data_IF_903004668118
#
_entry.id   IF_903004668118
#
_cell.length_a   1.000
_cell.length_b   1.000
_cell.length_c   1.000
_cell.angle_alpha   90.00
_cell.angle_beta   90.00
_cell.angle_gamma   90.00
#
_symmetry.space_group_name_H-M   'P 1'
#
loop_
_entity.id
_entity.type
_entity.pdbx_description
1 polymer ?
#
# COMPACT_ATOMS: atom_id res chain seq x y z
N UNK A 1 5.59 -3.22 17.63
CA UNK A 1 5.71 -4.44 16.68
C UNK A 1 6.66 -3.71 15.55
N UNK A 2 7.06 -4.61 15.09
CA UNK A 2 8.41 -4.26 14.01
C UNK A 2 8.25 -4.99 12.54
N UNK A 3 7.82 -4.24 11.31
CA UNK A 3 8.01 -4.85 9.92
C UNK A 3 9.37 -4.38 9.35
N UNK A 4 10.08 -5.62 9.17
CA UNK A 4 11.50 -5.08 8.72
C UNK A 4 12.43 -3.88 9.13
N UNK A 5 12.47 -4.15 10.49
CA UNK A 5 12.97 -3.20 11.43
C UNK A 5 11.96 -1.57 11.96
N UNK A 6 11.42 -1.47 10.80
CA UNK A 6 10.20 -0.52 11.40
C UNK A 6 9.05 -0.58 12.10
N UNK A 7 9.05 0.38 12.95
CA UNK A 7 7.35 0.29 14.18
C UNK A 7 6.21 0.30 13.30
N UNK A 8 5.19 -0.14 13.67
CA UNK A 8 4.01 -0.33 12.99
C UNK A 8 2.57 -0.56 14.23
N UNK A 9 1.77 0.26 13.66
CA UNK A 9 0.09 -0.07 14.77
C UNK A 9 -0.67 -0.40 13.16
N UNK A 10 -1.51 -1.44 14.81
CA UNK A 10 -2.95 -1.78 14.06
C UNK A 10 -3.80 -1.03 14.55
N UNK A 11 -4.93 -0.49 13.70
CA UNK A 11 -5.63 0.54 13.96
C UNK A 11 -7.01 0.02 14.39
N UNK A 12 -7.39 -1.66 13.88
CA UNK A 12 -8.54 -2.16 14.39
C UNK A 12 -9.19 -1.81 12.58
N UNK A 13 -8.84 -1.29 11.51
CA UNK A 13 -9.01 -0.80 10.28
C UNK A 13 -10.02 -2.30 9.24
N UNK A 14 -11.14 -2.57 9.10
CA UNK A 14 -11.58 -3.56 8.82
C UNK A 14 -10.83 -4.54 7.41
N UNK A 15 -10.06 -3.99 6.79
CA UNK A 15 -8.73 -4.30 6.08
C UNK A 15 -7.62 -4.93 6.68
N UNK A 16 -7.39 -5.02 8.20
CA UNK A 16 -6.33 -5.38 8.98
C UNK A 16 -5.24 -4.96 8.55
N UNK A 17 -5.70 -3.41 8.03
CA UNK A 17 -4.23 -2.66 8.09
C UNK A 17 -3.25 -2.11 8.46
N UNK A 18 -1.93 -2.27 8.82
CA UNK A 18 -0.95 -2.26 9.45
C UNK A 18 -0.03 -1.15 9.10
N UNK A 19 -0.35 0.45 9.83
CA UNK A 19 0.31 1.60 9.63
C UNK A 19 1.58 1.94 10.21
N UNK A 20 2.48 2.38 9.62
CA UNK A 20 3.50 3.17 9.87
C UNK A 20 3.60 4.06 11.16
N UNK A 21 4.48 4.35 12.21
CA UNK A 21 4.34 4.76 12.87
C UNK A 21 4.81 6.47 12.62
N UNK A 22 5.79 6.25 11.24
CA UNK A 22 6.54 7.41 10.87
C UNK A 22 6.55 7.73 9.08
N UNK A 23 6.66 8.87 9.01
CA UNK A 23 6.81 8.71 7.26
C UNK A 23 8.46 7.78 6.49
N UNK A 24 8.60 7.39 5.44
CA UNK A 24 9.92 7.52 5.04
C UNK A 24 10.68 8.79 5.21
N UNK A 25 11.82 8.12 5.71
CA UNK A 25 13.37 9.48 5.77
C UNK A 25 13.37 10.14 7.29
N UNK A 26 11.74 9.88 7.76
CA UNK A 26 11.62 10.38 9.32
C UNK A 26 12.91 9.46 10.26
N UNK A 27 12.53 10.09 11.44
CA UNK A 27 13.61 10.09 12.78
C UNK A 27 12.70 9.70 14.09
N UNK A 28 11.17 10.62 13.91
CA UNK A 28 10.87 10.14 14.76
C UNK A 28 8.79 10.17 14.44
N UNK A 29 8.10 9.99 15.27
CA UNK A 29 6.65 10.19 14.69
C UNK A 29 6.07 11.37 14.07
N UNK A 30 6.76 12.87 15.13
CA UNK A 30 6.39 14.09 14.45
C UNK A 30 7.64 14.85 13.38
N UNK A 31 8.48 13.66 12.94
CA UNK A 31 9.39 14.15 11.77
C UNK A 31 8.82 13.78 10.45
N UNK A 32 9.11 15.13 9.63
CA UNK A 32 8.26 15.64 8.96
C UNK A 32 8.73 14.08 7.55
N UNK A 33 10.05 13.95 7.45
CA UNK A 33 10.48 12.47 6.83
C UNK A 33 10.95 13.58 5.30
N UNK A 34 10.92 12.06 4.69
CA UNK A 34 11.81 12.95 2.95
C UNK A 34 10.13 13.24 2.12
N UNK A 35 10.62 13.85 1.03
CA UNK A 35 9.61 13.84 -0.17
C UNK A 35 10.33 13.66 -1.09
N UNK A 36 9.21 12.99 -1.91
CA UNK A 36 9.01 12.17 -3.35
C UNK A 36 8.47 12.45 -4.13
N UNK A 37 9.07 12.72 -5.57
CA UNK A 37 8.04 12.39 -6.58
C UNK A 37 7.22 11.19 -6.79
N UNK A 38 5.94 11.16 -7.21
CA UNK A 38 5.45 10.11 -7.37
C UNK A 38 6.15 9.00 -8.38
N UNK A 39 6.71 7.92 -8.17
CA UNK A 39 7.33 6.96 -8.87
C UNK A 39 9.21 7.16 -8.72
N UNK A 40 9.22 8.15 -7.84
CA UNK A 40 10.91 7.86 -7.54
C UNK A 40 11.12 7.61 -6.46
N UNK A 41 12.70 7.34 -5.66
CA UNK A 41 12.92 6.43 -4.76
C UNK A 41 13.97 7.38 -4.03
N UNK A 42 14.22 8.50 -4.87
CA UNK A 42 15.39 8.99 -4.43
C UNK A 42 15.03 10.50 -4.30
N UNK A 43 15.35 11.37 -3.32
CA UNK A 43 15.17 12.70 -2.92
C UNK A 43 15.64 13.66 -4.02
N UNK A 44 15.11 14.70 -4.47
CA UNK A 44 15.80 16.07 -5.04
C UNK A 44 15.68 17.29 -4.69
N UNK A 45 16.73 18.05 -4.88
CA UNK A 45 17.06 19.54 -4.49
C UNK A 45 15.92 20.08 -5.05
N UNK A 46 15.06 19.89 -5.98
CA UNK A 46 14.12 20.22 -6.95
C UNK A 46 13.07 19.78 -7.62
N UNK A 47 11.67 19.97 -7.45
CA UNK A 47 10.74 19.73 -7.67
C UNK A 47 9.73 19.75 -8.78
N UNK A 48 10.31 19.89 -9.78
CA UNK A 48 9.85 20.45 -11.20
C UNK A 48 9.44 19.13 -12.53
N UNK A 49 8.70 19.62 -13.44
CA UNK A 49 8.32 18.93 -15.06
C UNK A 49 9.64 18.16 -15.22
N UNK A 50 11.00 19.18 -15.23
CA UNK A 50 12.16 18.64 -15.67
C UNK A 50 13.12 17.77 -14.77
N UNK A 51 12.75 17.80 -13.72
CA UNK A 51 13.65 16.87 -12.79
C UNK A 51 13.36 15.55 -12.30
N UNK A 52 12.15 15.22 -12.88
CA UNK A 52 10.90 14.32 -12.91
C UNK A 52 11.44 13.44 -13.78
N UNK A 53 11.79 12.19 -13.18
CA UNK A 53 12.52 10.72 -13.81
C UNK A 53 11.91 10.15 -15.33
N UNK A 54 10.01 10.59 -14.67
CA UNK A 54 9.32 9.88 -15.86
C UNK A 54 8.73 11.14 -16.93
N UNK A 55 9.00 12.50 -16.77
CA UNK A 55 8.54 13.09 -17.04
C UNK A 55 9.75 13.69 -18.37
N UNK A 56 8.54 13.98 -19.42
CA UNK A 56 9.01 14.50 -20.87
C UNK A 56 9.02 15.82 -20.96
N UNK A 57 9.93 16.60 -21.41
CA UNK A 57 9.90 18.17 -21.88
C UNK A 57 9.59 18.13 -23.28
N UNK A 58 8.83 18.94 -24.21
CA UNK A 58 8.95 19.15 -25.18
C UNK A 58 8.56 18.26 -25.82
N UNK A 59 7.48 17.24 -25.67
CA UNK A 59 6.82 16.20 -26.51
C UNK A 59 5.20 16.19 -26.21
N UNK A 60 4.51 15.71 -27.27
CA UNK A 60 3.14 15.72 -27.19
C UNK A 60 3.13 14.09 -26.31
N UNK A 61 3.91 13.25 -26.06
CA UNK A 61 4.00 12.37 -25.01
C UNK A 61 4.36 12.55 -23.65
N UNK A 62 3.83 13.26 -22.36
CA UNK A 62 3.93 13.89 -21.46
C UNK A 62 4.55 13.60 -20.52
N UNK A 63 4.71 11.94 -19.98
CA UNK A 63 5.26 11.25 -19.60
C UNK A 63 5.88 9.51 -19.86
N UNK A 64 6.88 8.96 -19.42
CA UNK A 64 7.14 8.11 -19.82
C UNK A 64 7.05 6.26 -19.44
N UNK A 65 6.38 6.76 -18.11
CA UNK A 65 5.34 5.22 -17.71
C UNK A 65 4.30 5.85 -16.50
N UNK A 66 3.81 4.59 -16.48
CA UNK A 66 2.49 4.69 -16.26
C UNK A 66 1.61 5.71 -17.15
N UNK A 67 1.31 5.28 -18.15
CA UNK A 67 0.62 5.43 -19.00
C UNK A 67 -0.10 5.04 -20.19
N UNK A 68 -0.65 5.63 -21.29
CA UNK A 68 -1.73 4.62 -22.05
C UNK A 68 -1.11 3.61 -22.60
N UNK A 69 0.09 3.84 -22.77
CA UNK A 69 0.51 2.28 -23.87
C UNK A 69 1.08 1.14 -22.33
N UNK A 70 1.38 1.70 -21.09
CA UNK A 70 2.03 0.69 -20.49
C UNK A 70 0.29 0.06 -19.65
N UNK A 71 -0.70 1.15 -19.49
CA UNK A 71 -2.34 0.71 -19.14
C UNK A 71 -1.53 0.71 -17.32
N UNK A 72 -0.80 0.99 -16.87
CA UNK A 72 -0.39 0.90 -15.42
C UNK A 72 -0.60 2.09 -14.84
N UNK A 73 -1.80 1.71 -13.58
CA UNK A 73 -2.64 2.78 -13.03
C UNK A 73 -2.16 2.89 -11.00
N UNK A 74 -0.78 1.73 -10.95
CA UNK A 74 -0.59 1.96 -9.43
C UNK A 74 0.64 1.78 -9.62
N UNK A 75 1.47 2.19 -9.17
CA UNK A 75 3.21 1.80 -8.59
C UNK A 75 3.67 0.61 -8.96
N UNK A 76 4.66 0.23 -9.74
CA UNK A 76 5.01 -0.79 -9.44
C UNK A 76 6.40 -1.22 -8.16
N UNK A 77 6.44 -2.38 -7.54
CA UNK A 77 7.31 -2.39 -6.63
C UNK A 77 8.95 -1.71 -6.54
N UNK A 78 9.17 -1.24 -7.87
CA UNK A 78 10.61 -0.85 -8.26
C UNK A 78 10.83 1.15 -8.04
N UNK A 79 9.57 1.05 -8.33
CA UNK A 79 8.78 2.61 -8.11
C UNK A 79 8.28 2.67 -6.91
N UNK A 80 7.74 2.48 -6.21
CA UNK A 80 7.19 2.19 -4.57
C UNK A 80 8.64 2.96 -3.62
N UNK A 81 8.85 3.86 -3.10
CA UNK A 81 9.28 4.20 -2.23
C UNK A 81 9.74 3.70 -0.86
N UNK A 82 8.63 3.18 -0.13
CA UNK A 82 8.43 2.47 0.97
C UNK A 82 9.31 1.24 0.79
N UNK A 83 8.38 0.54 -0.49
CA UNK A 83 9.05 -0.89 -0.71
C UNK A 83 10.46 -1.39 -1.02
N UNK A 84 11.44 0.28 -1.61
CA UNK A 84 12.70 0.01 -2.40
C UNK A 84 13.27 0.62 -0.58
N UNK A 85 12.80 1.42 -0.28
CA UNK A 85 13.81 1.48 0.92
C UNK A 85 13.43 1.08 2.61
N UNK A 86 12.19 0.37 2.52
CA UNK A 86 12.27 -0.10 4.20
C UNK A 86 11.54 -1.28 3.55
N UNK A 87 11.69 -1.83 1.87
CA UNK A 87 11.47 -3.72 1.77
C UNK A 87 10.56 -4.56 2.96
N UNK A 88 10.81 -5.43 2.96
CA UNK A 88 9.13 -6.66 3.88
C UNK A 88 8.02 -6.32 3.08
N UNK A 89 6.96 -6.28 3.65
CA UNK A 89 5.61 -5.96 2.92
C UNK A 89 5.54 -4.33 3.37
N UNK A 90 6.12 -3.70 3.17
CA UNK A 90 6.01 -2.19 3.46
C UNK A 90 6.21 -1.59 2.00
N UNK A 91 4.39 -1.07 1.59
CA UNK A 91 4.48 -0.50 0.31
C UNK A 91 3.34 1.15 0.52
N UNK A 92 3.74 1.78 0.12
CA UNK A 92 2.27 2.96 -0.11
C UNK A 92 1.18 2.44 -0.29
N UNK A 93 0.20 3.08 0.28
CA UNK A 93 -1.22 3.02 0.62
C UNK A 93 -1.89 3.29 -0.55
N UNK A 94 -3.10 2.64 -1.06
CA UNK A 94 -3.38 3.02 -2.25
C UNK A 94 -4.41 3.91 -2.01
N UNK A 95 -5.63 4.85 -2.57
CA UNK A 95 -6.50 5.56 -2.85
C UNK A 95 -7.68 5.22 -1.75
N UNK A 96 -8.13 3.54 -1.27
CA UNK A 96 -9.40 3.05 -1.20
C UNK A 96 -9.00 2.76 0.69
N UNK A 97 -7.35 2.31 0.45
CA UNK A 97 -6.91 2.58 2.11
C UNK A 97 -6.72 3.86 2.91
N UNK A 98 -6.07 4.71 2.22
CA UNK A 98 -6.43 5.92 3.03
C UNK A 98 -8.08 6.57 3.14
N UNK A 99 -8.91 6.24 2.24
CA UNK A 99 -10.36 6.36 2.60
C UNK A 99 -10.35 5.52 3.69
N UNK A 100 -10.50 4.28 3.14
CA UNK A 100 -10.59 3.38 4.71
C UNK A 100 -10.12 4.19 5.96
N UNK A 101 -8.66 4.08 6.39
CA UNK A 101 -8.13 5.06 7.57
C UNK A 101 -8.73 6.59 7.97
N UNK A 102 -9.61 7.27 6.73
CA UNK A 102 -9.93 8.08 6.80
C UNK A 102 -11.71 8.40 7.37
N UNK A 103 -11.67 7.30 7.17
CA UNK A 103 -13.19 6.95 7.28
C UNK A 103 -13.75 6.30 8.40
N UNK A 104 -12.40 5.61 8.78
CA UNK A 104 -12.39 4.36 9.98
C UNK A 104 -12.15 5.22 10.80
N UNK A 105 -11.19 5.71 10.77
CA UNK A 105 -10.63 6.84 12.34
C UNK A 105 -11.37 7.45 12.55
N UNK A 106 -11.28 8.18 14.25
CA UNK A 106 -11.21 9.24 15.02
C UNK A 106 -10.05 10.23 14.29
N UNK A 107 -10.32 11.57 13.51
CA UNK A 107 -9.24 12.38 13.45
C UNK A 107 -8.88 13.22 14.42
N UNK A 108 -8.21 14.12 14.73
CA UNK A 108 -8.06 15.47 15.60
C UNK A 108 -6.78 15.99 15.33
N UNK A 109 -7.34 16.94 15.55
CA UNK A 109 -5.97 17.61 15.27
C UNK A 109 -5.30 18.73 16.94
N UNK A 110 -4.09 18.00 17.62
CA UNK A 110 -3.62 17.62 18.67
C UNK A 110 -2.51 18.43 18.88
N UNK A 111 -2.15 18.98 20.06
CA UNK A 111 -0.51 18.63 20.32
C UNK A 111 -0.16 17.05 20.60
N UNK A 112 0.91 16.97 19.84
CA UNK A 112 1.76 15.60 19.92
C UNK A 112 1.97 15.70 21.77
N UNK A 113 1.79 14.30 22.02
CA UNK A 113 1.63 14.02 23.51
C UNK A 113 2.90 14.24 24.32
N UNK A 114 3.86 13.83 23.02
CA UNK A 114 5.28 13.74 24.10
C UNK A 114 6.25 15.03 23.78
N UNK A 115 5.61 15.60 22.82
CA UNK A 115 6.42 17.12 22.27
C UNK A 115 5.24 18.26 22.22
N UNK A 116 4.49 18.96 22.75
CA UNK A 116 3.71 19.86 22.47
C UNK A 116 4.01 21.04 21.82
N UNK A 117 5.03 21.19 21.81
CA UNK A 117 5.62 22.17 20.40
C UNK A 117 5.07 21.57 18.95
N UNK A 118 4.58 20.25 18.84
CA UNK A 118 4.34 20.37 17.38
C UNK A 118 2.38 20.03 17.69
N UNK A 119 2.47 20.05 16.21
CA UNK A 119 0.69 20.03 15.88
C UNK A 119 0.50 19.09 15.08
N UNK A 120 -0.17 17.88 15.41
CA UNK A 120 -0.56 16.84 14.81
C UNK A 120 -1.68 16.57 14.25
N UNK A 121 -1.94 15.28 13.20
CA UNK A 121 -3.25 15.01 13.35
C UNK A 121 -2.65 13.28 14.13
N UNK A 122 -3.78 13.28 15.34
CA UNK A 122 -4.16 12.24 15.62
C UNK A 122 -4.98 11.56 15.04
N UNK A 123 -4.60 10.13 14.75
CA UNK A 123 -5.89 9.42 13.49
C UNK A 123 -5.48 7.94 14.48
N UNK A 124 -6.97 7.95 15.29
CA UNK A 124 -7.41 7.45 16.56
C UNK A 124 -8.59 6.41 16.11
N UNK A 125 -7.60 5.01 15.72
CA UNK A 125 -8.39 3.65 15.24
C UNK A 125 -9.59 2.98 16.35
N UNK A 126 -10.65 2.25 15.72
CA UNK A 126 -11.83 2.12 16.53
C UNK A 126 -11.51 1.41 17.94
N UNK A 127 -10.08 0.57 17.49
CA UNK A 127 -9.36 -0.50 18.75
C UNK A 127 -8.78 0.40 19.60
N UNK A 128 -8.65 1.72 19.55
CA UNK A 128 -7.95 2.59 20.79
C UNK A 128 -6.67 3.43 20.29
N UNK A 129 -5.87 2.32 19.33
CA UNK A 129 -4.38 3.15 19.03
C UNK A 129 -4.71 3.87 18.23
N UNK A 130 -3.15 4.46 17.94
CA UNK A 130 -3.39 5.67 17.20
C UNK A 130 -1.84 6.45 16.41
N UNK A 131 -1.90 6.47 15.23
CA UNK A 131 -0.67 7.27 14.72
C UNK A 131 -1.07 8.71 14.11
N UNK A 132 0.27 9.43 14.40
CA UNK A 132 0.45 10.70 14.20
C UNK A 132 0.85 11.43 12.71
N UNK A 133 0.07 12.11 12.06
CA UNK A 133 0.82 12.29 10.80
C UNK A 133 1.10 14.55 11.14
N UNK A 134 2.13 14.79 10.92
CA UNK A 134 2.51 15.85 11.06
C UNK A 134 2.28 16.43 9.67
N UNK A 135 2.22 17.88 10.14
CA UNK A 135 1.48 19.00 8.63
C UNK A 135 3.12 19.39 7.57
N UNK A 136 3.06 18.69 7.19
CA UNK A 136 4.26 18.53 6.66
C UNK A 136 4.34 19.22 4.93
N UNK A 137 3.54 19.89 4.83
CA UNK A 137 2.78 20.44 3.24
C UNK A 137 3.81 19.63 2.44
N UNK A 138 4.00 20.38 0.71
CA UNK A 138 4.59 19.44 0.00
C UNK A 138 5.69 20.46 -0.74
N UNK A 139 6.87 19.85 -1.11
CA UNK A 139 7.65 20.17 -2.08
C UNK A 139 7.60 20.58 -3.39
N UNK A 140 7.69 22.16 -4.24
CA UNK A 140 7.63 22.19 -5.57
C UNK A 140 8.73 23.01 -5.73
N UNK A 141 9.26 22.77 -6.54
CA UNK A 141 10.58 23.80 -6.89
C UNK A 141 11.87 22.96 -5.78
N UNK A 142 12.60 23.99 -4.92
CA UNK A 142 13.16 24.27 -3.99
C UNK A 142 12.86 24.31 -2.62
N UNK A 143 11.05 24.27 -2.38
CA UNK A 143 10.44 25.20 -1.76
C UNK A 143 9.31 24.15 -0.88
N UNK A 144 9.49 24.09 0.57
CA UNK A 144 8.20 23.49 1.12
C UNK A 144 7.22 24.66 1.21
N UNK A 145 6.03 23.94 0.77
CA UNK A 145 4.65 24.91 1.20
C UNK A 145 3.90 24.60 1.69
N UNK A 146 2.58 25.23 2.01
CA UNK A 146 1.92 24.76 3.54
C UNK A 146 2.30 23.93 4.42
N UNK A 147 3.64 23.94 4.80
CA UNK A 147 4.08 24.02 6.32
C UNK A 147 3.52 24.32 7.05
N UNK A 148 3.32 23.21 7.80
CA UNK A 148 2.34 24.03 9.50
C UNK A 148 1.13 24.42 9.00
N UNK A 149 -0.06 24.45 7.79
CA UNK A 149 -1.07 24.08 7.24
C UNK A 149 -2.00 23.03 7.04
N UNK A 150 -0.88 22.22 6.20
CA UNK A 150 -1.57 21.16 5.80
C UNK A 150 -0.72 19.70 5.64
N UNK A 151 -1.09 18.64 5.77
CA UNK A 151 -0.67 17.22 5.70
C UNK A 151 -0.69 16.99 4.24
N UNK A 152 0.13 16.28 3.66
CA UNK A 152 -0.23 15.27 2.55
C UNK A 152 0.72 14.30 2.26
N UNK A 153 0.17 13.73 1.49
CA UNK A 153 0.64 12.41 1.56
C UNK A 153 0.22 11.68 -0.10
N UNK A 154 1.70 10.90 -0.37
CA UNK A 154 0.84 10.34 -1.92
C UNK A 154 0.05 8.65 -1.76
N UNK A 155 -0.51 8.21 -2.27
CA UNK A 155 -1.04 7.27 -2.52
C UNK A 155 -0.25 6.52 -3.90
N UNK A 156 -0.33 5.35 -3.99
CA UNK A 156 -0.01 4.39 -5.03
C UNK A 156 -0.28 4.59 -6.21
N UNK A 157 -1.72 5.19 -6.26
CA UNK A 157 -2.49 5.52 -7.73
C UNK A 157 -2.70 6.71 -8.46
N UNK A 158 -2.75 6.28 -10.00
CA UNK A 158 -2.44 7.16 -10.72
C UNK A 158 -3.81 7.83 -10.93
N UNK A 159 -3.69 9.70 -11.11
CA UNK A 159 -5.40 9.62 -11.32
C UNK A 159 -5.57 9.69 -12.58
N UNK A 160 -6.70 8.46 -12.78
CA UNK A 160 -7.71 8.29 -14.06
C UNK A 160 -8.61 9.30 -14.15
N UNK A 161 -8.64 10.02 -13.71
CA UNK A 161 -9.80 10.67 -14.17
C UNK A 161 -9.52 11.59 -15.30
N UNK A 162 -9.76 11.48 -16.71
CA UNK A 162 -9.75 11.97 -17.98
C UNK A 162 -10.73 13.16 -17.81
N UNK A 163 -9.99 14.67 -17.69
CA UNK A 163 -10.62 15.64 -17.75
C UNK A 163 -11.20 15.92 -18.91
N UNK A 164 -12.39 16.41 -18.98
CA UNK A 164 -12.68 16.78 -20.33
C UNK A 164 -12.08 18.24 -20.80
N UNK A 165 -11.52 18.95 -20.16
CA UNK A 165 -11.11 20.02 -20.98
C UNK A 165 -9.76 20.28 -20.29
N UNK A 166 -8.84 20.55 -21.27
CA UNK A 166 -7.46 20.93 -21.22
C UNK A 166 -6.15 20.48 -20.31
N UNK A 167 -6.82 18.57 -19.86
CA UNK A 167 -5.70 18.33 -18.86
C UNK A 167 -5.11 17.05 -19.77
N UNK A 168 -3.59 16.99 -20.08
CA UNK A 168 -2.99 15.98 -20.45
C UNK A 168 -3.45 14.94 -19.66
N UNK A 169 -3.47 13.15 -20.34
CA UNK A 169 -3.58 12.16 -19.22
C UNK A 169 -2.66 12.06 -18.38
N UNK A 170 -2.76 11.26 -17.75
CA UNK A 170 -1.36 10.39 -16.71
C UNK A 170 -0.19 11.75 -16.06
N UNK A 171 -0.60 12.71 -16.18
CA UNK A 171 0.25 13.62 -15.49
C UNK A 171 0.30 13.87 -13.89
N UNK A 172 -0.93 12.86 -13.46
CA UNK A 172 -1.09 13.60 -11.85
C UNK A 172 -1.30 12.18 -11.31
N UNK A 173 -0.62 12.28 -10.14
CA UNK A 173 -1.44 10.93 -9.16
C UNK A 173 -2.47 11.15 -8.06
N UNK A 174 -2.66 10.64 -7.00
CA UNK A 174 -3.55 10.99 -6.20
C UNK A 174 -3.18 10.84 -4.60
N UNK A 175 -3.01 11.87 -3.84
CA UNK A 175 -2.30 12.25 -3.23
C UNK A 175 -3.79 12.36 -1.93
N UNK A 176 -3.58 12.25 -0.85
CA UNK A 176 -4.20 12.88 0.54
C UNK A 176 -3.69 14.34 1.15
N UNK A 177 -5.02 15.20 1.46
CA UNK A 177 -4.05 15.82 2.26
C UNK A 177 -5.14 16.02 3.44
N UNK A 178 -4.62 16.56 4.89
CA UNK A 178 -5.56 16.99 6.11
C UNK A 178 -5.23 18.86 6.54
N UNK A 179 -6.42 19.46 6.26
CA UNK A 179 -6.24 20.46 6.38
C UNK A 179 -6.39 21.08 8.40
N UNK A 180 -6.01 21.96 8.66
CA UNK A 180 -5.33 22.03 9.84
C UNK A 180 -6.93 22.50 10.41
N UNK A 181 -7.94 22.78 10.17
CA UNK A 181 -9.62 22.99 10.58
C UNK A 181 -10.18 21.55 10.27
N UNK A 182 -9.39 20.68 10.03
CA UNK A 182 -10.32 18.92 10.50
C UNK A 182 -10.59 18.52 9.14
N UNK A 183 -10.80 19.24 8.21
CA UNK A 183 -10.98 18.63 6.79
C UNK A 183 -10.12 17.91 5.95
N UNK A 184 -11.31 16.72 5.52
CA UNK A 184 -9.76 15.64 5.05
C UNK A 184 -10.27 16.01 3.00
N UNK A 185 -9.41 15.51 2.50
CA UNK A 185 -9.62 15.69 1.27
C UNK A 185 -8.65 14.32 0.23
N UNK A 186 -8.89 13.80 -0.44
CA UNK A 186 -8.76 13.08 -1.58
C UNK A 186 -8.24 13.96 -2.94
N UNK A 187 -7.28 14.56 -3.45
CA UNK A 187 -6.87 15.19 -4.53
C UNK A 187 -5.97 14.86 -5.19
N UNK A 188 -5.71 15.56 -6.55
CA UNK A 188 -4.46 15.06 -6.89
C UNK A 188 -3.60 16.04 -7.24
N UNK A 189 -2.35 15.28 -8.05
CA UNK A 189 -1.45 16.95 -8.04
C UNK A 189 -0.26 16.34 -9.13
N UNK A 190 0.57 17.27 -9.82
CA UNK A 190 1.05 16.39 -10.69
C UNK A 190 2.31 15.72 -9.88
N UNK A 191 2.76 14.40 -10.72
CA UNK A 191 3.34 13.65 -10.35
C UNK A 191 4.70 13.91 -9.99
N UNK A 192 5.05 15.30 -10.20
CA UNK A 192 6.63 15.72 -9.84
C UNK A 192 6.66 16.61 -8.81
N UNK A 193 6.05 16.61 -8.21
CA UNK A 193 5.31 17.67 -6.80
C UNK A 193 6.23 16.31 -5.73
N UNK A 194 6.95 17.08 -4.44
CA UNK A 194 7.16 16.18 -3.73
C UNK A 194 6.55 15.81 -3.05
N UNK A 195 5.79 14.77 -2.23
CA UNK A 195 5.10 14.64 -0.86
C UNK A 195 5.51 13.48 -0.26
N UNK A 196 5.34 13.84 1.31
CA UNK A 196 5.84 12.70 1.77
C UNK A 196 5.41 11.10 1.55
N UNK A 197 5.88 10.12 2.28
CA UNK A 197 5.46 8.68 1.98
C UNK A 197 4.72 8.27 3.58
N UNK A 198 4.01 7.93 4.11
CA UNK A 198 3.16 7.29 5.06
C UNK A 198 2.94 5.99 4.55
N UNK A 199 4.03 4.67 5.09
CA UNK A 199 4.01 3.52 4.78
C UNK A 199 2.66 2.53 5.25
N UNK A 200 2.21 1.30 4.45
CA UNK A 200 1.65 0.62 4.97
C UNK A 200 1.71 -0.90 4.47
N UNK A 201 1.50 -1.86 5.55
CA UNK A 201 1.34 -3.69 4.73
C UNK A 201 -0.11 -3.79 5.19
N UNK A 202 -0.64 -4.59 4.60
CA UNK A 202 -1.40 -5.47 4.65
C UNK A 202 -1.09 -6.46 5.25
N UNK A 203 -1.53 -7.31 6.61
CA UNK A 203 -1.19 -8.21 6.98
C UNK A 203 -1.20 -9.45 6.39
N UNK A 204 0.02 -10.29 5.66
CA UNK A 204 -0.44 -12.04 5.05
C UNK A 204 -1.78 -12.19 5.85
N UNK A 205 -2.73 -12.32 5.19
CA UNK A 205 -4.17 -12.88 4.91
C UNK A 205 -3.28 -14.43 5.11
N UNK A 206 -3.44 -15.08 6.41
CA UNK A 206 -2.88 -16.76 6.90
C UNK A 206 -3.14 -17.52 5.69
N UNK A 207 -3.50 -17.43 4.49
CA UNK A 207 -3.14 -18.27 3.42
C UNK A 207 -1.84 -19.48 3.94
N UNK A 208 -1.56 -20.14 4.90
CA UNK A 208 -0.60 -20.59 5.50
C UNK A 208 -0.04 -21.43 3.83
N UNK A 209 1.30 -21.53 3.77
CA UNK A 209 2.27 -21.50 2.82
C UNK A 209 2.91 -20.36 2.21
N UNK A 210 4.30 -19.88 2.69
CA UNK A 210 5.31 -19.19 1.72
C UNK A 210 4.89 -19.66 0.25
N UNK A 211 4.91 -18.09 -0.04
CA UNK A 211 5.01 -17.76 -1.57
C UNK A 211 6.71 -17.64 -1.25
N UNK A 212 7.61 -18.53 -1.59
CA UNK A 212 8.78 -18.32 -2.31
C UNK A 212 8.51 -19.70 -3.08
N UNK A 213 9.67 -19.48 -4.51
CA UNK A 213 9.90 -20.41 -5.62
C UNK A 213 9.00 -21.18 -6.23
N UNK A 214 8.65 -20.76 -7.59
CA UNK A 214 8.11 -20.74 -8.60
C UNK A 214 8.49 -22.94 -8.87
N UNK A 215 7.14 -23.32 -8.98
CA UNK A 215 7.53 -25.01 -9.17
C UNK A 215 5.77 -25.36 -9.27
N UNK A 216 5.90 -25.59 -11.19
CA UNK A 216 4.86 -26.15 -11.76
C UNK A 216 3.04 -26.32 -11.44
N UNK A 217 2.44 -25.36 -12.10
CA UNK A 217 1.05 -25.16 -12.33
C UNK A 217 0.68 -26.69 -12.68
N UNK A 218 0.40 -27.23 -11.62
CA UNK A 218 -0.94 -28.54 -11.43
C UNK A 218 -2.30 -28.34 -11.54
N UNK A 219 -3.03 -28.84 -12.24
CA UNK A 219 -4.42 -28.36 -12.51
C UNK A 219 -5.21 -29.60 -11.39
N UNK A 220 -6.35 -29.46 -10.30
CA UNK A 220 -7.05 -29.93 -9.94
C UNK A 220 -8.46 -29.23 -10.00
N UNK A 221 -9.55 -30.54 -9.45
CA UNK A 221 -10.81 -30.46 -9.61
C UNK A 221 -11.60 -31.24 -8.48
N UNK A 222 -12.70 -30.89 -8.18
CA UNK A 222 -13.67 -30.87 -7.13
C UNK A 222 -14.69 -31.58 -7.67
N UNK A 223 -14.93 -33.13 -7.59
CA UNK A 223 -16.39 -33.96 -8.18
C UNK A 223 -16.98 -34.50 -7.34
N UNK A 224 -17.52 -34.34 -6.55
CA UNK A 224 -19.10 -34.58 -6.19
C UNK A 224 -17.82 -35.88 -4.49
N UNK A 225 -17.46 -34.87 -3.68
CA UNK A 225 -16.70 -35.53 -2.87
C UNK A 225 -15.20 -36.06 -2.70
N UNK A 226 -14.73 -35.69 -3.42
CA UNK A 226 -13.47 -36.02 -4.76
C UNK A 226 -12.66 -35.45 -5.01
N UNK A 227 -11.02 -35.22 -5.00
CA UNK A 227 -10.51 -34.58 -5.44
C UNK A 227 -9.52 -35.23 -7.19
N UNK A 228 -9.43 -34.62 -7.85
CA UNK A 228 -8.83 -35.32 -9.24
C UNK A 228 -7.93 -34.09 -9.65
N UNK A 229 -6.31 -34.71 -9.60
CA UNK A 229 -5.34 -34.05 -10.12
C UNK A 229 -4.71 -34.20 -11.30
N UNK A 230 -4.03 -33.97 -12.39
CA UNK A 230 -3.20 -34.29 -13.20
C UNK A 230 -1.80 -34.75 -12.51
N UNK A 231 -1.13 -34.61 -11.49
CA UNK A 231 -0.57 -35.04 -11.02
C UNK A 231 -0.54 -36.37 -9.78
N UNK A 232 0.32 -37.13 -9.42
CA UNK A 232 0.50 -37.88 -8.06
C UNK A 232 0.05 -36.46 -7.02
N UNK A 233 -0.65 -37.15 -6.04
CA UNK A 233 -1.18 -36.18 -4.68
C UNK A 233 -1.84 -37.05 -3.81
N UNK A 234 -1.65 -35.93 -2.57
CA UNK A 234 -2.33 -36.63 -1.11
C UNK A 234 -2.51 -35.77 -0.76
N UNK A 235 -3.91 -36.24 0.13
CA UNK A 235 -5.03 -35.48 0.91
C UNK A 235 -4.07 -35.18 2.20
N UNK A 236 -4.19 -34.20 3.14
CA UNK A 236 -4.56 -34.10 4.25
C UNK A 236 -5.38 -33.21 5.55
N UNK A 237 -6.03 -33.37 6.24
CA UNK A 237 -6.91 -33.12 7.28
C UNK A 237 -6.11 -31.87 6.93
N UNK A 238 -7.11 -31.15 7.88
CA UNK A 238 -6.77 -29.72 8.50
C UNK A 238 -5.73 -29.76 10.02
N UNK A 239 -5.52 -30.73 10.91
CA UNK A 239 -4.54 -31.21 11.81
C UNK A 239 -3.39 -32.07 11.47
N UNK A 240 -3.37 -31.89 10.10
CA UNK A 240 -2.33 -32.55 8.93
C UNK A 240 -1.64 -33.97 9.26
N UNK A 241 -3.22 -34.68 9.06
CA UNK A 241 -3.34 -36.38 9.02
C UNK A 241 -3.79 -36.72 7.38
N UNK A 242 -2.81 -37.66 7.18
CA UNK A 242 -3.00 -38.31 5.94
C UNK A 242 -4.29 -39.14 5.81
N UNK A 243 -5.63 -38.34 5.01
CA UNK A 243 -6.54 -39.05 4.58
C UNK A 243 -6.96 -38.99 3.07
N UNK A 244 -6.15 -39.18 2.03
CA UNK A 244 -5.60 -39.59 0.46
C UNK A 244 -6.28 -40.93 0.40
N UNK A 245 -6.77 -41.71 1.29
CA UNK A 245 -7.67 -43.41 1.69
C UNK A 245 -9.16 -42.73 1.76
N UNK A 246 -9.65 -41.41 1.91
CA UNK A 246 -10.91 -40.99 2.07
C UNK A 246 -11.12 -40.67 0.70
N UNK A 247 -10.28 -40.11 -0.44
CA UNK A 247 -10.58 -39.17 -1.66
C UNK A 247 -12.52 -40.05 -1.89
N UNK A 248 -13.11 -39.25 -1.95
CA UNK A 248 -14.65 -39.13 -2.60
C UNK A 248 -15.69 -39.52 -2.13
N UNK A 249 -15.20 -39.19 -0.17
CA UNK A 249 -16.12 -39.05 0.51
C UNK A 249 -15.98 -37.84 1.19
N UNK A 250 -15.32 -37.15 1.10
CA UNK A 250 -14.66 -35.57 1.72
C UNK A 250 -15.53 -34.46 1.98
N UNK A 251 -15.33 -33.92 2.93
CA UNK A 251 -16.82 -32.50 3.28
C UNK A 251 -15.85 -31.79 4.03
N UNK A 252 -15.87 -30.38 3.41
CA UNK A 252 -15.00 -29.39 4.11
C UNK A 252 -13.45 -29.07 3.84
N UNK A 253 -12.74 -28.50 4.38
CA UNK A 253 -11.40 -28.43 4.15
C UNK A 253 -10.28 -28.95 4.27
N UNK A 254 -9.58 -29.26 3.40
CA UNK A 254 -8.66 -30.11 3.26
C UNK A 254 -7.28 -29.18 2.65
N UNK A 255 -5.95 -30.07 2.27
CA UNK A 255 -4.74 -29.83 2.04
C UNK A 255 -4.52 -30.81 0.84
N UNK A 256 -4.55 -30.42 -0.12
CA UNK A 256 -3.98 -30.95 -1.38
C UNK A 256 -2.47 -30.79 -1.09
N UNK A 257 -1.75 -32.19 -1.42
CA UNK A 257 0.05 -32.09 -1.24
C UNK A 257 -0.06 -32.72 -3.10
N UNK A 258 1.05 -31.95 -3.52
CA UNK A 258 1.70 -32.53 -4.95
C UNK A 258 3.06 -32.13 -5.31
N UNK A 259 3.51 -33.55 -4.69
CA UNK A 259 5.69 -33.52 -4.59
C UNK A 259 5.43 -32.34 -3.55
N UNK A 260 6.40 -31.03 -3.48
CA UNK A 260 6.58 -30.40 -2.25
C UNK A 260 5.45 -29.61 -2.15
N UNK A 261 4.93 -29.22 -3.17
CA UNK A 261 3.62 -28.48 -3.05
C UNK A 261 2.23 -28.40 -2.44
N UNK A 262 1.92 -27.75 -1.25
CA UNK A 262 0.50 -27.97 -0.88
C UNK A 262 -0.48 -26.94 -1.04
N UNK A 263 -1.57 -27.06 -1.22
CA UNK A 263 -2.78 -25.88 -1.36
C UNK A 263 -4.07 -26.66 -0.82
N UNK A 264 -4.48 -25.13 -0.11
CA UNK A 264 -6.04 -25.73 0.15
C UNK A 264 -7.33 -26.00 -0.60
N UNK A 265 -7.96 -27.18 -0.27
CA UNK A 265 -9.22 -27.44 -1.04
C UNK A 265 -10.22 -27.20 -0.43
N UNK A 266 -11.52 -26.71 -0.81
CA UNK A 266 -12.45 -26.87 -0.26
C UNK A 266 -13.07 -27.82 -0.88
N UNK A 267 -13.95 -28.83 -0.38
CA UNK A 267 -14.68 -29.95 -0.75
C UNK A 267 -15.99 -29.68 -0.58
N UNK A 268 -17.50 -29.64 -1.38
CA UNK A 268 -18.33 -29.34 -0.93
C UNK A 268 -19.39 -31.00 -1.64
N UNK A 269 -19.91 -31.21 -0.48
CA UNK A 269 -21.18 -32.30 -1.23
C UNK A 269 -21.66 -31.82 -2.23
#
# INVERSE_FOLDING_TARGET
>A
NLENGYEYVDLGLPSGAMWATKNIGSHSPVDIGDYYSWGEVETKDSYTKNTYKWGVCDTEEHVLKYNDTDKKTRLDPEDDVAKVKWGGRWRMPTKEEFEELLNTCEVNFVAYPDDSSYKVYEVKGPNGNAIYFHLCGYMTMDKVRDYNQRAYFWSSDLNQVKSVIGFIPNERAIEFFLYNDGRKWVGTTSRYMGNPVRPMFLPQVSTGVDQTAIASDFTYKVVCGGIVCDMDFAIYDISGRDVTSQNGSLSGLYILKVGAVAKKVIVAQ
#
